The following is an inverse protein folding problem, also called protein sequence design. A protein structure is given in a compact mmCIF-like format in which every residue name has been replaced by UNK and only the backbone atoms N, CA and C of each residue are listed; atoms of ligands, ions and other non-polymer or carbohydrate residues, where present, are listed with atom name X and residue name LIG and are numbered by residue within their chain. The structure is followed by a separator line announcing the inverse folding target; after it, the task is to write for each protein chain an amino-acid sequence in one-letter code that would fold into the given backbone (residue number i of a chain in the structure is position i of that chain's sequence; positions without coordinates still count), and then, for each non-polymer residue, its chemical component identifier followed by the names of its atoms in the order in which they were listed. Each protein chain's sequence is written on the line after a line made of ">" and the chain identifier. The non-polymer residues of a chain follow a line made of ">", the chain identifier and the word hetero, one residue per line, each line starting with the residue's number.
data_IF_382525273338
#
_entry.id   IF_382525273338
#
_cell.length_a   1.000
_cell.length_b   1.000
_cell.length_c   1.000
_cell.angle_alpha   90.00
_cell.angle_beta   90.00
_cell.angle_gamma   90.00
#
_symmetry.space_group_name_H-M   'P 1'
#
loop_
_entity.id
_entity.type
_entity.pdbx_description
1 polymer ?
#
# COMPACT_ATOMS: atom_id res chain seq x y z
N UNK A 1 -9.32 -16.45 -0.84
CA UNK A 1 -8.74 -15.07 -0.14
C UNK A 1 -9.39 -15.08 1.12
N UNK A 2 -11.01 -15.12 1.42
CA UNK A 2 -11.86 -14.78 2.17
C UNK A 2 -11.36 -15.63 3.21
N UNK A 3 -11.26 -17.02 3.17
CA UNK A 3 -10.62 -18.08 4.11
C UNK A 3 -9.50 -17.67 5.01
N UNK A 4 -8.43 -16.84 4.08
CA UNK A 4 -7.07 -16.45 4.57
C UNK A 4 -7.21 -15.68 5.87
N UNK A 5 -8.05 -14.35 5.49
CA UNK A 5 -8.24 -13.04 6.20
C UNK A 5 -9.24 -13.85 7.26
N UNK A 6 -9.81 -15.08 7.60
CA UNK A 6 -10.99 -15.25 8.59
C UNK A 6 -9.98 -16.15 9.46
N UNK A 7 -9.12 -16.93 9.14
CA UNK A 7 -7.93 -17.61 9.95
C UNK A 7 -7.28 -16.46 10.24
N UNK A 8 -6.34 -15.63 10.04
CA UNK A 8 -5.24 -14.56 9.97
C UNK A 8 -6.81 -13.85 11.62
N UNK A 9 -7.43 -13.28 11.73
CA UNK A 9 -8.28 -12.85 12.30
C UNK A 9 -9.06 -13.66 13.99
N UNK A 10 -9.19 -15.36 13.25
CA UNK A 10 -9.28 -15.70 14.05
C UNK A 10 -8.14 -16.21 15.53
N UNK A 11 -7.10 -16.53 14.31
CA UNK A 11 -5.41 -16.47 15.25
C UNK A 11 -5.32 -15.24 16.00
N UNK A 12 -5.85 -14.33 15.31
CA UNK A 12 -5.30 -13.20 16.42
C UNK A 12 -6.04 -13.43 17.59
N UNK A 13 -7.58 -13.38 17.34
CA UNK A 13 -8.81 -13.74 18.65
C UNK A 13 -8.28 -14.86 19.80
N UNK A 14 -7.78 -16.10 19.07
CA UNK A 14 -7.23 -16.82 19.81
C UNK A 14 -5.76 -16.55 20.83
N UNK A 15 -4.95 -15.76 19.94
CA UNK A 15 -3.70 -15.56 20.80
C UNK A 15 -3.86 -14.36 21.65
N UNK A 16 -5.03 -13.64 21.65
CA UNK A 16 -5.60 -12.86 23.30
C UNK A 16 -5.99 -13.37 24.13
N UNK A 17 -6.70 -14.36 23.75
CA UNK A 17 -6.93 -15.34 24.55
C UNK A 17 -6.33 -16.30 25.38
N UNK A 18 -5.20 -16.33 24.54
CA UNK A 18 -3.77 -17.26 25.00
C UNK A 18 -2.92 -16.46 26.40
N UNK A 19 -2.86 -15.36 25.62
CA UNK A 19 -2.09 -14.77 26.10
C UNK A 19 -2.58 -13.77 27.83
N UNK A 20 -4.08 -13.36 27.64
CA UNK A 20 -4.63 -13.09 28.48
C UNK A 20 -4.86 -14.52 29.21
N UNK A 21 -5.23 -15.48 29.28
CA UNK A 21 -4.75 -16.79 30.00
C UNK A 21 -3.78 -16.99 30.85
N UNK A 22 -2.48 -16.94 29.86
CA UNK A 22 -1.38 -17.37 30.23
C UNK A 22 -1.36 -16.46 31.27
N UNK A 23 -1.25 -14.94 31.29
CA UNK A 23 -1.35 -13.95 32.31
C UNK A 23 -2.22 -14.55 33.66
N UNK A 24 -3.32 -14.95 33.17
CA UNK A 24 -4.53 -15.48 34.73
C UNK A 24 -3.44 -16.40 34.86
N UNK A 25 -3.07 -17.64 34.84
CA UNK A 25 -2.36 -18.90 34.93
C UNK A 25 -1.44 -18.41 35.57
N UNK A 26 -0.40 -17.76 35.28
CA UNK A 26 0.77 -17.61 36.13
C UNK A 26 1.21 -16.64 37.15
N UNK A 27 -0.22 -16.19 37.31
CA UNK A 27 -0.23 -15.02 39.18
C UNK A 27 -1.32 -15.94 39.61
N UNK A 28 -0.61 -17.14 40.17
CA UNK A 28 -1.52 -18.16 41.57
C UNK A 28 -2.32 -17.06 42.38
N UNK A 29 -3.31 -16.64 42.28
CA UNK A 29 -4.68 -16.76 43.61
C UNK A 29 -4.32 -15.26 44.50
N UNK A 30 -3.65 -14.36 43.46
CA UNK A 30 -3.89 -13.06 44.17
C UNK A 30 -4.96 -12.12 43.21
N UNK A 31 -5.77 -11.99 43.35
CA UNK A 31 -7.16 -10.62 42.97
C UNK A 31 -5.93 -9.59 42.46
N UNK A 32 -5.23 -9.83 41.47
CA UNK A 32 -4.94 -8.19 40.62
C UNK A 32 -5.94 -7.83 40.23
N UNK A 33 -5.71 -6.33 40.99
CA UNK A 33 -6.70 -5.23 41.02
C UNK A 33 -7.67 -5.18 39.51
N UNK A 34 -8.94 -4.81 39.56
CA UNK A 34 -9.40 -5.00 38.33
C UNK A 34 -9.09 -4.13 37.04
N UNK A 35 -8.49 -3.04 38.04
CA UNK A 35 -8.14 -1.73 37.35
C UNK A 35 -6.80 -1.62 36.52
N UNK A 36 -5.79 -2.59 36.84
CA UNK A 36 -4.45 -3.30 36.79
C UNK A 36 -4.58 -4.40 35.25
N UNK A 37 -5.50 -4.98 35.22
CA UNK A 37 -5.72 -5.89 34.05
C UNK A 37 -6.89 -5.36 33.06
N UNK A 38 -7.71 -4.03 33.41
CA UNK A 38 -8.01 -3.10 32.29
C UNK A 38 -6.83 -2.29 31.41
N UNK A 39 -6.51 -2.04 32.24
CA UNK A 39 -5.08 -0.88 31.70
C UNK A 39 -4.36 -1.44 30.58
N UNK A 40 -3.54 -2.69 31.38
CA UNK A 40 -3.09 -3.42 30.40
C UNK A 40 -3.81 -4.69 29.51
N UNK A 41 -5.40 -4.17 29.23
CA UNK A 41 -5.66 -5.01 27.86
C UNK A 41 -5.89 -3.73 27.48
N UNK A 42 -6.11 -2.46 27.98
CA UNK A 42 -6.72 -1.50 27.11
C UNK A 42 -5.69 -0.91 26.33
N UNK A 43 -4.23 -0.93 26.80
CA UNK A 43 -2.53 -0.91 26.23
C UNK A 43 -2.26 -1.62 24.94
N UNK A 44 -2.68 -2.74 25.40
CA UNK A 44 -2.75 -4.06 24.29
C UNK A 44 -3.44 -3.64 23.22
N UNK A 45 -4.83 -3.56 23.68
CA UNK A 45 -5.55 -3.45 22.30
C UNK A 45 -5.02 -2.07 21.35
N UNK A 46 -4.57 -1.17 22.08
CA UNK A 46 -4.20 0.06 21.59
C UNK A 46 -3.02 0.07 20.41
N UNK A 47 -2.24 -0.34 21.32
CA UNK A 47 -0.68 -1.14 20.54
C UNK A 47 -1.29 -2.63 19.13
N UNK A 48 -2.17 -3.39 19.38
CA UNK A 48 -2.82 -4.13 18.35
C UNK A 48 -3.05 -3.45 17.22
N UNK A 49 -3.82 -2.39 17.29
CA UNK A 49 -4.72 -1.35 16.83
C UNK A 49 -3.91 -0.27 15.53
N UNK A 50 -2.88 0.00 16.18
CA UNK A 50 -1.76 0.91 15.29
C UNK A 50 -1.24 0.03 14.68
N UNK A 51 -1.11 -1.36 14.96
CA UNK A 51 0.19 -1.97 14.08
C UNK A 51 -0.81 -2.91 13.09
N UNK A 52 -2.53 -2.88 13.00
CA UNK A 52 -3.33 -3.08 12.37
C UNK A 52 -3.66 -2.43 11.18
N UNK A 53 -3.42 -0.62 11.70
CA UNK A 53 -3.96 0.28 10.67
C UNK A 53 -2.52 0.73 9.84
N UNK A 54 -1.40 0.50 10.26
CA UNK A 54 0.04 0.26 9.84
C UNK A 54 0.39 -0.58 8.60
N UNK A 55 0.13 -2.18 8.73
CA UNK A 55 0.21 -2.70 8.13
C UNK A 55 -1.16 -2.46 7.01
N UNK A 56 -2.40 -2.33 7.49
CA UNK A 56 -3.71 -1.70 5.94
C UNK A 56 -2.77 -0.84 5.31
N UNK A 57 -2.59 0.12 5.69
CA UNK A 57 -1.95 1.51 4.75
C UNK A 57 -0.57 0.68 3.98
N UNK A 58 0.28 -0.04 4.22
CA UNK A 58 1.60 -0.75 3.63
C UNK A 58 0.79 -1.67 2.43
N UNK A 59 -0.16 -2.55 2.59
CA UNK A 59 -0.70 -3.29 1.59
C UNK A 59 -1.78 -2.33 0.46
N UNK A 60 -2.78 -1.54 1.07
CA UNK A 60 -3.49 -0.59 0.47
C UNK A 60 -2.15 0.14 -0.71
N UNK A 61 -1.50 0.85 -0.51
CA UNK A 61 -0.35 1.20 -0.77
C UNK A 61 0.08 0.65 -2.13
N UNK A 62 -0.08 -1.11 -1.70
CA UNK A 62 0.84 -1.92 -2.76
C UNK A 62 -0.15 -2.27 -4.03
N UNK A 63 -1.56 -2.33 -3.34
CA UNK A 63 -2.52 -2.58 -4.43
C UNK A 63 -2.81 -1.31 -5.17
N UNK A 64 -2.64 -0.38 -4.52
CA UNK A 64 -3.18 0.96 -5.48
C UNK A 64 -1.98 1.37 -6.40
N UNK A 65 -0.63 1.18 -6.05
CA UNK A 65 0.47 0.86 -7.23
C UNK A 65 0.37 0.11 -8.39
N UNK A 66 -0.03 -1.71 -7.49
CA UNK A 66 -0.44 -2.55 -8.84
C UNK A 66 -1.38 -1.84 -9.88
N UNK A 67 -2.46 -0.94 -9.25
CA UNK A 67 -3.68 -0.47 -10.54
C UNK A 67 -2.88 0.41 -11.10
N UNK A 68 -1.88 1.53 -10.61
CA UNK A 68 -1.15 2.37 -11.21
C UNK A 68 -0.75 1.47 -12.72
N UNK A 69 0.18 0.38 -12.50
CA UNK A 69 0.77 -0.29 -13.16
C UNK A 69 -0.29 -1.29 -14.47
N UNK A 70 -1.04 -1.45 -13.81
CA UNK A 70 -2.44 -2.09 -14.45
C UNK A 70 -2.80 -0.71 -15.39
N UNK A 71 -2.73 0.28 -15.51
CA UNK A 71 -3.66 1.56 -15.63
C UNK A 71 -2.56 2.14 -16.74
N UNK A 72 -1.34 1.60 -16.71
CA UNK A 72 -0.21 2.29 -17.87
C UNK A 72 -0.45 0.66 -18.25
N UNK A 73 0.10 -0.23 -18.13
CA UNK A 73 0.01 -1.45 -19.55
C UNK A 73 -1.60 -1.34 -20.43
N UNK A 74 -2.60 -1.01 -19.67
CA UNK A 74 -4.18 -0.60 -20.29
C UNK A 74 -3.77 0.65 -21.70
N UNK A 75 -2.98 1.05 -21.61
CA UNK A 75 -2.87 2.04 -22.68
C UNK A 75 -3.20 1.45 -24.43
N UNK A 76 -2.78 1.06 -24.89
CA UNK A 76 -2.92 0.24 -26.08
C UNK A 76 -4.11 -0.35 -26.19
N UNK A 77 -5.15 -0.70 -24.94
CA UNK A 77 -5.97 -1.36 -25.17
C UNK A 77 -7.20 -0.31 -25.45
N UNK A 78 -6.74 1.04 -24.45
CA UNK A 78 -7.36 2.13 -24.61
C UNK A 78 -7.36 3.00 -25.81
N UNK A 79 -6.56 2.68 -26.17
CA UNK A 79 -6.56 3.21 -27.60
C UNK A 79 -7.53 2.59 -29.05
N UNK A 80 -7.23 1.01 -28.62
CA UNK A 80 -8.49 0.34 -29.69
C UNK A 80 -9.59 0.64 -29.39
N UNK A 81 -9.84 0.54 -28.29
CA UNK A 81 -11.30 1.80 -27.97
C UNK A 81 -11.89 2.77 -28.55
N UNK A 82 -10.84 3.46 -28.32
CA UNK A 82 -10.65 5.31 -28.85
C UNK A 82 -11.64 5.10 -30.31
N UNK A 83 -10.72 3.99 -30.88
CA UNK A 83 -10.86 3.65 -32.39
C UNK A 83 -12.11 3.50 -32.73
N UNK A 84 -12.76 2.86 -31.80
CA UNK A 84 -14.88 2.22 -32.31
C UNK A 84 -15.49 3.19 -31.99
N UNK A 85 -15.13 4.50 -31.01
CA UNK A 85 -16.05 5.61 -30.69
C UNK A 85 -16.73 6.36 -32.52
N UNK A 86 -17.50 6.51 -32.99
CA UNK A 86 -18.37 7.03 -34.09
C UNK A 86 -18.36 8.72 -33.35
N UNK A 87 -18.48 8.65 -32.49
CA UNK A 87 -18.29 10.52 -31.80
C UNK A 87 -17.20 10.73 -31.50
N UNK A 88 -16.12 11.41 -31.77
CA UNK A 88 -15.10 12.23 -31.82
C UNK A 88 -15.00 12.48 -30.18
N UNK A 89 -16.45 13.39 -29.90
CA UNK A 89 -16.31 14.01 -28.23
C UNK A 89 -16.20 12.84 -27.34
N UNK A 90 -16.70 11.61 -27.73
CA UNK A 90 -16.76 10.04 -26.67
C UNK A 90 -15.98 9.92 -26.80
N UNK A 91 -14.73 10.01 -27.53
CA UNK A 91 -13.76 10.03 -27.88
C UNK A 91 -12.27 10.30 -26.86
N UNK A 92 -12.73 11.74 -27.09
CA UNK A 92 -12.52 12.89 -26.26
C UNK A 92 -11.97 12.89 -25.11
N UNK A 93 -13.57 12.67 -24.40
CA UNK A 93 -14.08 12.71 -23.09
C UNK A 93 -13.00 11.07 -22.31
N UNK A 94 -13.29 10.10 -23.32
CA UNK A 94 -12.75 9.10 -22.28
C UNK A 94 -11.38 8.88 -22.52
N UNK A 95 -10.42 9.38 -23.25
CA UNK A 95 -8.92 9.42 -23.06
C UNK A 95 -8.84 10.57 -22.09
N UNK A 96 -9.37 11.60 -21.68
CA UNK A 96 -9.49 12.50 -20.86
C UNK A 96 -9.33 11.84 -19.63
N UNK A 97 -11.08 10.40 -19.30
CA UNK A 97 -10.78 10.63 -18.31
C UNK A 97 -9.87 9.52 -17.86
N UNK A 98 -9.25 8.53 -18.84
CA UNK A 98 -8.40 7.70 -18.54
C UNK A 98 -6.96 8.10 -18.10
N UNK A 99 -6.76 9.34 -18.42
CA UNK A 99 -5.44 10.17 -18.39
C UNK A 99 -5.41 10.47 -16.69
N UNK A 100 -6.66 11.47 -16.82
CA UNK A 100 -6.75 11.75 -15.48
C UNK A 100 -6.79 11.00 -14.44
N UNK A 101 -7.76 10.10 -14.49
CA UNK A 101 -7.76 8.90 -13.62
C UNK A 101 -6.46 7.98 -13.11
N UNK A 102 -5.57 7.44 -14.11
CA UNK A 102 -4.02 7.29 -13.99
C UNK A 102 -3.63 8.44 -13.22
N UNK A 103 -3.21 9.31 -13.42
CA UNK A 103 -2.40 10.49 -12.71
C UNK A 103 -2.86 10.74 -11.69
N UNK A 104 -4.57 10.71 -11.07
CA UNK A 104 -4.58 10.75 -10.06
C UNK A 104 -4.60 9.94 -9.06
N UNK A 105 -3.98 8.00 -9.66
CA UNK A 105 -4.04 6.92 -8.92
C UNK A 105 -2.54 7.06 -8.62
N UNK A 106 -1.44 7.67 -9.46
CA UNK A 106 -0.47 7.53 -9.13
C UNK A 106 0.17 8.84 -8.21
N UNK A 107 -0.72 10.27 -8.09
CA UNK A 107 -0.52 11.05 -6.77
C UNK A 107 -0.67 10.33 -5.41
N UNK A 108 -2.22 9.85 -5.77
CA UNK A 108 -2.91 8.71 -4.61
C UNK A 108 -1.54 7.74 -3.90
N UNK A 109 -0.71 6.96 -5.13
CA UNK A 109 0.55 6.51 -3.96
C UNK A 109 1.50 7.30 -4.11
N UNK A 110 1.97 7.69 -4.79
CA UNK A 110 3.10 9.07 -4.07
C UNK A 110 2.53 9.54 -2.41
N UNK A 111 1.56 10.35 -2.71
CA UNK A 111 0.70 10.55 -0.80
C UNK A 111 0.91 9.46 -0.02
N UNK A 112 0.61 8.06 -0.43
CA UNK A 112 0.90 7.06 0.47
C UNK A 112 1.93 6.42 0.60
N UNK A 113 2.76 6.56 -0.22
CA UNK A 113 3.93 6.22 0.04
C UNK A 113 5.20 7.09 0.69
N UNK A 114 4.62 8.32 0.75
CA UNK A 114 5.43 9.73 1.93
C UNK A 114 5.39 8.77 3.46
N UNK A 115 4.03 8.40 3.65
CA UNK A 115 4.09 7.90 5.28
C UNK A 115 5.25 6.75 5.47
N UNK A 116 5.58 6.54 4.19
CA UNK A 116 6.68 5.65 4.86
C UNK A 116 7.98 5.99 5.05
N UNK A 117 8.31 7.22 4.33
CA UNK A 117 9.16 8.08 5.01
C UNK A 117 9.21 8.89 6.36
N UNK A 118 7.88 8.75 7.10
CA UNK A 118 8.40 9.22 8.14
C UNK A 118 8.82 8.05 9.20
N UNK A 119 10.31 8.93 9.72
CA UNK A 119 10.78 8.33 10.60
C UNK A 119 10.10 7.06 12.11
N UNK A 120 10.35 6.24 12.50
CA UNK A 120 9.08 5.79 12.78
C UNK A 120 8.34 4.49 12.80
N UNK A 121 7.30 5.19 11.58
CA UNK A 121 6.67 4.11 10.69
C UNK A 121 6.51 2.63 10.55
N UNK A 122 7.93 2.77 9.97
CA UNK A 122 8.09 1.33 9.19
C UNK A 122 9.51 0.68 10.33
N UNK A 123 10.37 1.38 11.64
CA UNK A 123 10.74 0.79 12.25
C UNK A 123 10.02 -0.11 13.61
N UNK A 124 8.71 0.53 13.87
CA UNK A 124 8.11 -0.57 14.86
C UNK A 124 7.26 -1.77 13.71
N UNK A 125 7.26 -1.96 12.70
CA UNK A 125 6.84 -2.52 11.66
C UNK A 125 7.72 -3.66 12.30
N UNK A 126 8.87 -3.63 11.36
CA UNK A 126 10.40 -4.07 11.22
C UNK A 126 11.70 -3.65 11.98
N UNK A 127 12.41 -5.00 12.75
CA UNK A 127 13.80 -4.72 13.16
C UNK A 127 14.95 -4.57 12.28
N UNK A 128 14.65 -4.29 11.08
CA UNK A 128 15.38 -4.78 9.83
C UNK A 128 14.93 -3.62 8.74
N UNK A 129 15.47 -2.46 8.39
CA UNK A 129 15.29 -1.24 7.72
C UNK A 129 14.42 -1.84 6.45
N UNK A 130 13.00 -1.00 6.22
CA UNK A 130 12.40 -1.59 4.74
C UNK A 130 12.59 -0.58 3.80
N UNK A 131 13.78 -0.74 3.68
CA UNK A 131 14.58 0.64 2.59
C UNK A 131 13.70 0.41 1.25
N UNK A 132 13.67 -0.96 0.71
CA UNK A 132 12.63 -0.88 -0.81
C UNK A 132 10.69 0.09 -0.48
N UNK A 133 10.39 -0.59 0.74
CA UNK A 133 9.49 0.47 0.75
C UNK A 133 9.34 2.33 0.70
N UNK A 134 10.91 2.74 1.17
CA UNK A 134 10.86 3.93 0.73
C UNK A 134 11.60 4.20 -0.70
N UNK A 135 12.25 3.64 -0.89
CA UNK A 135 12.63 3.70 -2.49
C UNK A 135 11.76 3.46 -3.54
N UNK A 136 10.91 2.68 -3.53
CA UNK A 136 9.97 2.53 -4.03
C UNK A 136 8.98 4.00 -4.83
N UNK A 137 8.32 4.27 -3.80
CA UNK A 137 7.65 5.57 -3.56
C UNK A 137 8.04 6.80 -4.04
N UNK A 138 9.85 6.80 -3.75
CA UNK A 138 10.70 7.61 -4.32
C UNK A 138 10.88 7.89 -6.07
N UNK A 139 11.36 6.57 -6.40
CA UNK A 139 11.19 6.04 -7.86
C UNK A 139 9.85 6.52 -8.23
N UNK A 140 8.58 6.37 -8.15
CA UNK A 140 7.38 7.08 -8.48
C UNK A 140 7.31 8.21 -8.35
N UNK A 141 7.39 8.97 -7.48
CA UNK A 141 7.81 10.68 -7.55
C UNK A 141 8.69 10.93 -8.36
N UNK A 142 10.04 10.43 -8.86
CA UNK A 142 10.83 10.52 -9.81
C UNK A 142 9.83 10.59 -11.55
N UNK A 143 9.05 9.44 -11.47
CA UNK A 143 8.15 9.26 -12.57
C UNK A 143 7.33 10.08 -12.69
N UNK A 144 6.70 10.96 -11.80
CA UNK A 144 5.44 12.01 -11.78
C UNK A 144 6.47 12.99 -12.39
N UNK A 145 7.55 13.24 -11.44
CA UNK A 145 8.22 14.96 -11.42
C UNK A 145 9.08 15.24 -13.38
N UNK A 146 9.24 13.47 -13.43
CA UNK A 146 9.51 13.57 -15.00
C UNK A 146 8.41 14.16 -15.84
N UNK A 147 7.12 13.38 -16.08
CA UNK A 147 6.18 14.02 -16.46
C UNK A 147 5.60 15.27 -16.16
N UNK A 148 6.00 15.84 -15.14
CA UNK A 148 6.03 17.21 -15.06
C UNK A 148 6.81 18.39 -15.83
N UNK A 149 8.07 17.41 -16.30
CA UNK A 149 9.34 18.30 -16.86
C UNK A 149 9.28 17.97 -18.44
N UNK A 150 8.16 16.89 -19.00
CA UNK A 150 8.48 16.31 -20.46
C UNK A 150 7.19 15.71 -21.08
N UNK A 151 6.77 15.99 -21.99
CA UNK A 151 5.41 15.56 -22.63
C UNK A 151 5.38 14.20 -22.97
N UNK A 152 5.47 13.41 -21.90
CA UNK A 152 5.49 12.05 -21.79
C UNK A 152 4.32 11.22 -22.37
N UNK A 153 3.59 12.14 -23.12
CA UNK A 153 2.22 11.26 -23.69
C UNK A 153 2.46 11.03 -25.25
N UNK A 154 3.05 12.30 -25.59
CA UNK A 154 3.50 12.67 -26.96
C UNK A 154 4.95 11.78 -27.42
N UNK A 155 5.77 12.18 -26.55
CA UNK A 155 6.96 11.23 -26.92
C UNK A 155 7.19 10.05 -26.64
N UNK A 156 7.10 9.04 -28.07
CA UNK A 156 7.73 7.81 -27.34
C UNK A 156 8.74 7.29 -26.64
N UNK A 157 9.81 8.05 -26.48
CA UNK A 157 11.17 7.88 -25.34
C UNK A 157 10.66 8.16 -24.39
N UNK A 158 10.24 9.05 -24.57
CA UNK A 158 9.97 9.83 -23.12
C UNK A 158 8.68 8.64 -22.32
N UNK A 159 7.69 8.46 -22.87
CA UNK A 159 7.13 7.43 -22.47
C UNK A 159 7.06 5.89 -22.16
N UNK A 160 8.58 5.52 -22.87
CA UNK A 160 9.34 3.95 -22.11
C UNK A 160 10.01 4.67 -20.75
N UNK A 161 10.60 5.13 -21.11
CA UNK A 161 11.66 6.21 -19.77
C UNK A 161 10.38 5.68 -18.15
N UNK A 162 9.64 6.46 -18.29
CA UNK A 162 8.32 6.76 -17.65
C UNK A 162 7.74 5.40 -16.96
N UNK A 163 7.40 4.31 -18.20
CA UNK A 163 6.88 3.38 -17.84
C UNK A 163 7.65 2.45 -17.22
N UNK A 164 9.15 2.44 -17.69
CA UNK A 164 10.06 1.71 -16.93
C UNK A 164 10.56 2.04 -15.37
N UNK A 165 10.40 3.10 -14.87
CA UNK A 165 10.40 4.01 -13.84
C UNK A 165 9.22 3.44 -13.23
N UNK A 166 7.78 3.61 -13.58
CA UNK A 166 6.69 2.97 -12.96
C UNK A 166 6.87 1.23 -12.35
N UNK A 167 7.24 0.56 -13.22
CA UNK A 167 7.32 -0.73 -13.28
C UNK A 167 8.54 -0.84 -12.54
N UNK A 168 9.91 -0.11 -12.36
CA UNK A 168 10.73 -0.65 -11.31
C UNK A 168 10.61 0.01 -9.97
N UNK A 169 9.47 0.70 -9.84
CA UNK A 169 8.90 1.27 -8.32
C UNK A 169 8.12 0.58 -7.75
N UNK A 170 7.25 -0.07 -9.07
CA UNK A 170 6.41 -0.98 -8.19
C UNK A 170 6.92 -2.36 -7.57
N UNK A 171 8.32 -2.53 -8.72
CA UNK A 171 9.17 -3.97 -7.88
C UNK A 171 10.27 -3.83 -7.00
N UNK A 172 10.36 -2.56 -6.71
CA UNK A 172 11.23 -2.50 -5.43
C UNK A 172 10.63 -2.15 -4.26
N UNK A 173 9.28 -1.79 -4.46
CA UNK A 173 8.10 -1.62 -3.44
C UNK A 173 7.35 -2.97 -2.89
N UNK A 174 7.48 -3.84 -4.55
CA UNK A 174 6.53 -4.87 -4.09
C UNK A 174 7.93 -5.82 -3.04
N UNK A 175 9.24 -5.69 -3.27
CA UNK A 175 10.20 -6.68 -2.84
C UNK A 175 10.21 -6.52 -1.24
N UNK A 176 9.94 -5.13 -0.69
CA UNK A 176 9.81 -4.63 0.47
C UNK A 176 8.72 -5.39 0.82
N UNK A 177 7.16 -5.72 0.67
CA UNK A 177 6.24 -6.24 0.76
C UNK A 177 6.72 -7.42 1.38
N UNK A 178 6.99 -8.39 0.25
CA UNK A 178 7.93 -9.56 0.24
C UNK A 178 8.60 -9.79 1.63
N UNK A 179 9.93 -8.80 1.96
CA UNK A 179 10.47 -9.16 3.30
C UNK A 179 9.18 -8.65 4.52
N UNK A 180 8.25 -8.55 4.38
CA UNK A 180 7.25 -8.39 5.54
C UNK A 180 6.89 -9.65 5.87
N UNK A 181 6.27 -10.57 4.69
CA UNK A 181 5.43 -11.99 4.77
C UNK A 181 6.26 -12.95 5.07
N UNK A 182 7.69 -13.20 5.05
CA UNK A 182 8.68 -14.02 5.44
C UNK A 182 9.59 -13.77 6.49
#
# INVERSE_FOLDING_TARGET
>A
MKSVYKIISLAMFFSIILTAGIAYAANGSEFVAKEVVIEDLAQNLARWFVWFIMYTFVLVTWVLYALVVFLHLARPYILQILNKFTLRLGADLWWTFYLTGRDIAAVAVFAMGLFNLIPGYLSEIHGLVPWPMIVGPIILGMSIFMKSLVDVDDNPTAFKVYHVLVLAGFGVYSLGIYGIVH
#
